data_IF_166754028788
#
_entry.id   IF_166754028788
#
_cell.length_a   1.000
_cell.length_b   1.000
_cell.length_c   1.000
_cell.angle_alpha   90.00
_cell.angle_beta   90.00
_cell.angle_gamma   90.00
#
_symmetry.space_group_name_H-M   'P 1'
#
loop_
_entity.id
_entity.type
_entity.pdbx_description
1 polymer ?
#
# COMPACT_ATOMS: atom_id res chain seq x y z
N UNK A 1 -86.63 41.88 -0.26
CA UNK A 1 -87.00 43.25 -0.09
C UNK A 1 -85.46 43.81 0.30
N UNK A 2 -85.25 45.18 -0.41
CA UNK A 2 -84.14 46.02 0.16
C UNK A 2 -82.58 45.56 0.62
N UNK A 3 -81.83 46.20 -0.46
CA UNK A 3 -80.53 47.06 -0.34
C UNK A 3 -79.88 47.47 0.48
N UNK A 4 -78.50 47.79 0.69
CA UNK A 4 -77.67 48.71 1.49
C UNK A 4 -76.97 48.07 2.97
N UNK A 5 -75.83 48.26 3.28
CA UNK A 5 -75.15 49.15 2.94
C UNK A 5 -73.37 48.65 3.34
N UNK A 6 -72.27 48.56 2.41
CA UNK A 6 -71.12 48.47 3.00
C UNK A 6 -70.25 49.95 4.01
N UNK A 7 -69.39 50.02 4.75
CA UNK A 7 -68.38 51.03 4.63
C UNK A 7 -67.29 50.63 5.11
N UNK A 8 -66.30 50.71 4.61
CA UNK A 8 -64.54 50.52 4.62
C UNK A 8 -64.35 51.23 5.54
N UNK A 9 -62.88 50.31 6.47
CA UNK A 9 -61.67 50.89 6.33
C UNK A 9 -60.90 49.79 7.47
N UNK A 10 -59.69 49.67 6.40
CA UNK A 10 -58.19 49.88 6.69
C UNK A 10 -57.83 49.49 8.36
N UNK A 11 -57.33 48.11 8.30
CA UNK A 11 -55.78 48.12 8.87
C UNK A 11 -54.46 47.63 9.46
N UNK A 12 -53.97 47.05 8.66
CA UNK A 12 -52.86 46.00 8.92
C UNK A 12 -52.34 45.54 10.14
N UNK A 13 -52.68 44.65 10.51
CA UNK A 13 -51.34 44.04 11.89
C UNK A 13 -50.39 42.27 11.01
N UNK A 14 -49.36 43.03 10.92
CA UNK A 14 -48.52 41.37 10.60
C UNK A 14 -48.48 40.58 12.20
N UNK A 15 -48.04 39.51 11.75
CA UNK A 15 -47.68 38.00 12.21
C UNK A 15 -48.32 37.36 12.78
N UNK A 16 -47.94 35.93 12.78
CA UNK A 16 -46.31 35.45 11.87
C UNK A 16 -46.84 33.75 11.13
N UNK A 17 -46.19 33.76 9.94
CA UNK A 17 -46.05 32.53 9.35
C UNK A 17 -44.77 32.39 9.58
N UNK A 18 -44.59 31.16 11.05
CA UNK A 18 -43.63 30.14 11.07
C UNK A 18 -42.75 29.66 9.63
N UNK A 19 -42.22 29.77 8.95
CA UNK A 19 -42.72 29.34 7.67
C UNK A 19 -40.91 28.85 8.09
N UNK A 20 -40.70 26.88 8.90
CA UNK A 20 -39.92 26.15 9.06
C UNK A 20 -39.09 26.43 7.55
N UNK A 21 -37.79 27.35 7.10
CA UNK A 21 -37.03 26.92 6.08
C UNK A 21 -36.52 25.25 6.50
N UNK A 22 -36.74 24.80 6.57
CA UNK A 22 -35.66 23.58 6.07
C UNK A 22 -34.48 23.83 5.55
N UNK A 23 -33.75 24.41 5.65
CA UNK A 23 -32.25 24.59 4.78
C UNK A 23 -31.76 23.37 4.52
N UNK A 24 -32.49 22.35 3.77
CA UNK A 24 -31.38 21.30 2.93
C UNK A 24 -30.21 22.11 2.43
N UNK A 25 -29.20 22.11 3.61
CA UNK A 25 -27.88 22.72 2.67
C UNK A 25 -27.09 21.57 1.85
N UNK A 26 -27.78 21.12 0.20
CA UNK A 26 -27.13 20.71 -0.46
C UNK A 26 -25.93 21.02 -0.38
N UNK A 27 -25.01 20.96 0.90
CA UNK A 27 -23.30 20.86 0.05
C UNK A 27 -23.47 20.10 -0.70
N UNK A 28 -23.02 21.16 -2.03
CA UNK A 28 -22.03 19.90 -3.34
C UNK A 28 -21.08 19.91 -2.82
N UNK A 29 -21.14 18.08 -2.64
CA UNK A 29 -19.79 17.38 -2.14
C UNK A 29 -19.22 17.80 -3.18
N UNK A 30 -17.62 18.66 -3.24
CA UNK A 30 -16.90 18.69 -3.85
C UNK A 30 -15.82 17.22 -4.21
N UNK A 31 -16.14 16.53 -4.83
CA UNK A 31 -15.74 15.42 -5.19
C UNK A 31 -14.25 15.94 -6.12
N UNK A 32 -13.20 16.05 -4.97
CA UNK A 32 -11.62 16.32 -4.91
C UNK A 32 -11.33 15.11 -6.37
N UNK A 33 -10.57 15.21 -7.45
CA UNK A 33 -9.86 14.14 -7.72
C UNK A 33 -8.60 13.23 -6.54
N UNK A 34 -8.60 11.86 -6.51
CA UNK A 34 -7.94 11.44 -5.36
C UNK A 34 -6.68 11.43 -5.92
N UNK A 35 -5.63 12.02 -5.30
CA UNK A 35 -3.92 12.17 -6.07
C UNK A 35 -3.49 11.04 -5.83
N UNK A 36 -4.11 9.36 -4.95
CA UNK A 36 -3.56 8.34 -4.72
C UNK A 36 -4.72 7.32 -5.40
N UNK A 37 -4.51 5.96 -5.76
CA UNK A 37 -5.25 4.87 -6.19
C UNK A 37 -5.25 4.38 -7.56
N UNK A 38 -5.37 3.02 -7.33
CA UNK A 38 -5.36 2.16 -8.75
C UNK A 38 -3.63 1.21 -8.23
N UNK A 39 -4.37 0.00 -8.05
CA UNK A 39 -3.08 -1.24 -7.99
C UNK A 39 -2.98 -1.07 -9.67
N UNK A 40 -2.07 -0.91 -10.01
CA UNK A 40 -1.41 -1.13 -11.39
C UNK A 40 -0.43 -2.25 -11.27
N UNK A 41 -0.74 -3.14 -12.18
CA UNK A 41 0.42 -4.82 -11.96
C UNK A 41 0.61 -4.64 -13.75
N UNK A 42 2.09 -5.36 -13.66
CA UNK A 42 2.04 -5.88 -15.34
C UNK A 42 3.02 -7.32 -15.12
N UNK A 43 2.34 -8.13 -16.05
CA UNK A 43 2.52 -9.43 -15.86
C UNK A 43 4.80 -9.36 -16.51
N UNK A 44 4.81 -10.51 -15.51
CA UNK A 44 6.26 -10.68 -16.23
C UNK A 44 6.85 -12.21 -16.34
N UNK A 45 7.63 -12.39 -17.14
CA UNK A 45 8.43 -13.67 -17.47
C UNK A 45 9.69 -13.74 -17.33
N UNK A 46 10.95 -14.90 -17.10
CA UNK A 46 12.30 -15.28 -17.16
C UNK A 46 12.11 -16.16 -18.43
N UNK A 47 12.36 -15.37 -19.66
CA UNK A 47 12.42 -16.37 -20.79
C UNK A 47 13.51 -17.77 -20.65
N UNK A 48 13.60 -18.79 -20.98
CA UNK A 48 14.16 -19.59 -21.12
C UNK A 48 14.86 -20.09 -19.71
N UNK A 49 13.66 -19.76 -18.39
CA UNK A 49 14.18 -19.90 -17.29
C UNK A 49 14.50 -21.70 -16.39
N UNK A 50 15.60 -21.92 -16.01
CA UNK A 50 15.64 -23.86 -15.99
C UNK A 50 14.86 -24.36 -15.35
N UNK A 51 14.34 -25.48 -16.14
CA UNK A 51 13.60 -26.36 -15.44
C UNK A 51 13.18 -26.31 -14.03
N UNK A 52 14.74 -26.72 -13.20
CA UNK A 52 14.70 -26.69 -11.30
C UNK A 52 14.60 -25.37 -11.02
N UNK A 53 14.33 -24.24 -11.44
CA UNK A 53 14.00 -23.07 -10.66
C UNK A 53 14.98 -22.12 -10.86
N UNK A 54 15.13 -20.93 -10.44
CA UNK A 54 16.38 -20.14 -10.02
C UNK A 54 16.63 -20.37 -8.82
N UNK A 55 18.12 -20.02 -8.43
CA UNK A 55 18.58 -20.08 -7.03
C UNK A 55 18.34 -18.82 -6.65
N UNK A 56 17.99 -18.27 -7.13
CA UNK A 56 18.16 -16.45 -6.51
C UNK A 56 17.34 -15.57 -7.75
N UNK A 57 16.73 -14.59 -7.67
CA UNK A 57 15.92 -13.59 -8.55
C UNK A 57 16.43 -11.93 -8.24
N UNK A 58 16.32 -10.90 -8.35
CA UNK A 58 16.96 -9.77 -8.25
C UNK A 58 16.15 -8.63 -9.16
N UNK A 59 15.51 -8.51 -8.45
CA UNK A 59 14.75 -6.62 -8.68
C UNK A 59 15.02 -5.62 -8.10
N UNK A 60 15.08 -4.85 -9.15
CA UNK A 60 15.57 -3.00 -8.92
C UNK A 60 14.23 -1.97 -9.00
N UNK A 61 14.02 -1.62 -8.02
CA UNK A 61 13.74 -0.08 -7.55
C UNK A 61 14.25 1.09 -7.40
N UNK A 62 13.49 2.63 -7.90
CA UNK A 62 14.17 3.11 -7.72
C UNK A 62 12.38 4.12 -7.65
N UNK A 63 12.85 4.78 -6.68
CA UNK A 63 11.55 5.87 -6.62
C UNK A 63 11.95 7.00 -7.53
N UNK A 64 10.96 7.94 -7.62
CA UNK A 64 11.31 9.17 -7.92
C UNK A 64 11.73 9.70 -6.93
N UNK A 65 12.67 11.01 -6.53
CA UNK A 65 12.91 11.96 -5.24
C UNK A 65 11.96 12.50 -4.79
N UNK A 66 11.08 13.20 -5.51
CA UNK A 66 9.66 13.74 -4.93
C UNK A 66 8.66 12.54 -4.23
N UNK A 67 8.90 11.64 -4.68
CA UNK A 67 8.29 10.28 -3.79
C UNK A 67 7.36 10.98 -2.52
N UNK A 68 5.86 11.10 -2.23
CA UNK A 68 5.46 11.20 -1.03
C UNK A 68 5.97 10.19 0.20
N UNK A 69 6.76 10.77 1.39
CA UNK A 69 7.20 10.16 2.32
C UNK A 69 5.88 9.89 3.56
N UNK A 70 5.09 8.91 2.94
CA UNK A 70 3.96 8.56 3.97
C UNK A 70 3.42 7.07 3.86
N UNK A 71 3.02 6.02 4.35
CA UNK A 71 2.63 4.74 4.30
C UNK A 71 1.56 4.62 2.87
N UNK A 72 1.13 3.65 2.70
CA UNK A 72 0.25 3.01 2.07
C UNK A 72 0.26 2.85 0.61
N UNK A 73 1.37 3.21 -0.12
CA UNK A 73 1.74 2.81 -1.34
C UNK A 73 2.83 1.50 -1.09
N UNK A 74 3.19 0.86 -2.04
CA UNK A 74 3.76 -0.70 -2.23
C UNK A 74 3.86 -0.70 -3.35
N UNK A 75 5.42 -0.74 -3.97
CA UNK A 75 6.37 -1.49 -4.58
C UNK A 75 6.70 -2.92 -4.53
N UNK A 76 5.53 -3.71 -5.34
CA UNK A 76 5.72 -5.18 -4.98
C UNK A 76 6.01 -5.91 -6.49
N UNK A 77 7.13 -6.77 -6.03
CA UNK A 77 7.85 -7.80 -6.76
C UNK A 77 7.30 -9.11 -6.62
N UNK A 78 6.05 -9.46 -7.48
CA UNK A 78 5.75 -11.10 -7.19
C UNK A 78 6.31 -11.84 -8.03
N UNK A 79 6.43 -13.23 -7.07
CA UNK A 79 6.90 -14.53 -7.65
C UNK A 79 6.35 -15.41 -7.24
N UNK A 80 6.75 -16.55 -7.72
CA UNK A 80 6.44 -18.11 -7.59
C UNK A 80 7.57 -18.90 -7.15
N UNK A 81 7.60 -19.59 -6.43
CA UNK A 81 8.29 -20.90 -6.41
C UNK A 81 7.36 -22.11 -6.96
N UNK A 82 9.14 -22.98 -7.81
CA UNK A 82 8.46 -24.18 -8.72
C UNK A 82 7.61 -25.15 -8.16
N UNK A 83 6.63 -25.55 -8.39
CA UNK A 83 5.57 -26.41 -8.25
C UNK A 83 4.93 -25.94 -6.43
N UNK A 84 4.54 -24.52 -6.96
CA UNK A 84 3.40 -23.89 -5.89
C UNK A 84 2.32 -23.15 -6.81
N UNK A 85 1.52 -23.01 -5.93
CA UNK A 85 0.05 -22.27 -6.63
C UNK A 85 0.07 -20.67 -5.74
N UNK A 86 0.65 -20.49 -4.84
CA UNK A 86 0.67 -19.04 -4.32
C UNK A 86 1.80 -18.37 -4.53
N UNK A 87 1.54 -17.33 -4.44
CA UNK A 87 2.42 -16.06 -4.54
C UNK A 87 3.20 -15.68 -3.28
N UNK A 88 4.29 -15.04 -3.58
CA UNK A 88 4.99 -14.29 -2.98
C UNK A 88 5.30 -13.04 -3.25
N UNK A 89 6.06 -12.30 -2.34
CA UNK A 89 6.00 -11.19 -2.79
C UNK A 89 7.40 -10.43 -2.17
N UNK A 90 8.64 -9.92 -3.00
CA UNK A 90 9.03 -8.75 -1.96
C UNK A 90 9.35 -7.16 -2.62
N UNK A 91 9.53 -6.27 -1.50
CA UNK A 91 9.30 -4.76 -2.02
C UNK A 91 9.62 -3.33 -1.45
N UNK A 92 9.04 -2.91 -1.50
CA UNK A 92 9.56 -1.56 -0.98
C UNK A 92 8.36 -0.54 -0.52
N UNK A 93 8.06 -0.04 0.63
CA UNK A 93 7.07 1.02 0.57
C UNK A 93 7.13 2.20 1.29
N UNK A 94 7.16 3.16 0.93
CA UNK A 94 7.67 4.95 1.58
C UNK A 94 6.91 4.55 2.44
N UNK A 95 8.03 5.12 3.69
CA UNK A 95 7.28 5.54 5.52
C UNK A 95 7.60 7.48 5.14
N UNK A 96 7.15 7.75 6.47
CA UNK A 96 7.23 8.85 7.09
C UNK A 96 9.21 9.00 7.75
N UNK A 97 9.14 10.28 7.40
CA UNK A 97 10.91 10.13 7.89
C UNK A 97 10.63 10.34 9.49
N UNK A 98 12.30 9.10 9.89
CA UNK A 98 12.10 9.36 11.41
C UNK A 98 13.06 9.90 11.39
N UNK A 99 13.60 10.78 12.71
CA UNK A 99 14.63 11.16 13.15
C UNK A 99 15.67 12.03 12.23
N UNK A 100 14.56 12.92 11.11
CA UNK A 100 15.11 13.28 10.18
C UNK A 100 15.69 12.77 9.14
N UNK A 101 15.55 11.40 9.01
CA UNK A 101 15.87 9.95 8.39
C UNK A 101 14.73 10.07 6.92
N UNK A 102 15.22 9.35 5.76
CA UNK A 102 13.81 9.05 4.80
C UNK A 102 13.78 7.85 5.34
N UNK A 103 13.08 6.99 5.59
CA UNK A 103 12.67 5.86 5.37
C UNK A 103 12.34 4.99 4.46
N UNK A 104 12.39 3.77 4.05
CA UNK A 104 11.96 2.95 3.65
C UNK A 104 11.39 1.43 4.16
N UNK A 105 10.40 0.97 3.84
CA UNK A 105 9.78 -0.36 4.47
C UNK A 105 10.30 -1.37 3.67
N UNK A 106 11.22 -2.40 3.54
CA UNK A 106 11.33 -3.52 2.52
C UNK A 106 10.42 -5.02 3.30
N UNK A 107 9.55 -5.09 2.60
CA UNK A 107 8.89 -6.40 2.88
C UNK A 107 9.37 -7.58 2.34
N UNK A 108 9.29 -8.93 2.52
CA UNK A 108 9.67 -10.25 2.03
C UNK A 108 8.49 -11.48 2.57
N UNK A 109 7.21 -11.55 1.68
CA UNK A 109 6.27 -12.48 2.35
C UNK A 109 6.05 -13.52 1.64
N UNK A 110 5.77 -14.80 2.04
CA UNK A 110 5.42 -15.67 1.07
C UNK A 110 3.85 -16.03 2.14
N UNK A 111 3.12 -16.73 1.04
CA UNK A 111 1.39 -16.83 1.00
C UNK A 111 1.56 -18.28 1.34
N UNK A 112 2.25 -19.26 1.28
CA UNK A 112 1.99 -20.75 1.28
C UNK A 112 2.08 -21.63 2.19
N UNK A 113 1.08 -21.93 2.41
CA UNK A 113 0.46 -22.83 4.00
C UNK A 113 1.72 -23.85 4.14
N UNK A 114 2.24 -23.39 5.00
CA UNK A 114 3.20 -24.29 6.22
C UNK A 114 4.82 -23.56 6.28
N UNK A 115 4.84 -22.29 4.98
CA UNK A 115 6.15 -21.84 5.46
C UNK A 115 6.16 -21.57 7.16
N UNK A 116 7.69 -21.26 7.10
CA UNK A 116 7.94 -21.18 8.76
C UNK A 116 9.16 -20.33 8.74
N UNK A 117 9.45 -19.78 10.27
CA UNK A 117 10.53 -18.68 9.77
C UNK A 117 10.97 -18.93 11.23
N UNK A 118 12.37 -18.73 11.98
CA UNK A 118 13.19 -18.53 13.04
C UNK A 118 13.54 -17.04 13.24
N UNK A 119 13.30 -16.11 11.86
CA UNK A 119 14.03 -14.64 12.01
C UNK A 119 13.56 -13.80 12.31
N UNK A 120 14.39 -13.13 13.46
CA UNK A 120 13.68 -12.30 14.48
C UNK A 120 12.80 -11.45 13.60
N UNK A 121 12.94 -10.82 12.20
CA UNK A 121 11.89 -10.06 11.59
C UNK A 121 10.77 -10.66 11.17
N UNK A 122 10.30 -11.64 10.93
CA UNK A 122 9.36 -12.58 10.76
C UNK A 122 8.47 -12.30 11.41
N UNK A 123 7.27 -12.75 11.50
CA UNK A 123 6.28 -13.51 11.96
C UNK A 123 4.63 -14.13 11.22
N UNK A 124 4.27 -14.98 11.83
CA UNK A 124 3.49 -15.61 11.06
C UNK A 124 1.97 -15.37 10.18
N UNK A 125 2.34 -15.70 9.48
CA UNK A 125 1.02 -15.09 7.80
C UNK A 125 1.09 -13.91 7.12
N UNK A 126 0.58 -13.99 6.05
CA UNK A 126 0.89 -12.81 5.18
C UNK A 126 -0.38 -12.20 4.85
N UNK A 127 -0.54 -10.89 5.45
CA UNK A 127 -1.79 -9.88 4.85
C UNK A 127 -2.70 -10.63 5.83
N UNK A 128 -2.33 -11.73 6.88
CA UNK A 128 -3.76 -11.34 7.71
C UNK A 128 -4.23 -13.42 7.00
N UNK A 129 -3.60 -13.64 6.22
CA UNK A 129 -3.77 -15.31 5.39
C UNK A 129 -2.42 -16.12 5.98
N UNK A 130 -1.95 -17.08 5.06
CA UNK A 130 -1.23 -18.26 5.86
C UNK A 130 0.00 -17.83 5.26
N UNK A 131 1.02 -18.72 5.96
CA UNK A 131 2.58 -18.25 5.19
C UNK A 131 3.05 -17.67 6.15
N UNK A 132 4.30 -16.60 5.81
CA UNK A 132 5.02 -16.02 6.73
C UNK A 132 5.27 -14.15 5.86
N UNK A 133 5.22 -13.18 6.78
CA UNK A 133 5.81 -12.05 7.00
C UNK A 133 6.81 -11.63 7.32
N UNK A 134 8.09 -11.23 6.75
CA UNK A 134 8.89 -10.68 7.28
C UNK A 134 9.28 -9.12 6.94
N UNK A 135 9.59 -8.25 7.81
CA UNK A 135 9.72 -6.87 7.07
C UNK A 135 10.46 -6.02 8.16
N UNK A 136 11.33 -5.25 7.38
CA UNK A 136 12.60 -4.33 8.54
C UNK A 136 11.94 -2.55 7.76
N UNK A 137 12.62 -1.90 8.19
CA UNK A 137 12.53 -0.22 8.20
C UNK A 137 13.98 -0.11 8.54
N UNK A 138 14.25 0.78 7.22
CA UNK A 138 15.93 0.98 7.14
C UNK A 138 15.88 2.31 6.61
N UNK A 139 17.00 2.62 7.09
CA UNK A 139 17.49 4.03 6.62
C UNK A 139 17.79 4.46 4.89
N UNK A 140 17.06 5.36 4.35
CA UNK A 140 16.95 5.20 2.70
C UNK A 140 17.73 6.52 2.02
N UNK A 141 17.71 6.90 0.75
CA UNK A 141 17.61 8.20 -0.17
C UNK A 141 16.89 7.73 -1.13
N UNK A 142 15.76 8.52 -0.92
CA UNK A 142 15.04 8.23 -2.36
C UNK A 142 15.81 8.85 -4.00
N UNK A 143 16.98 9.51 -3.53
CA UNK A 143 17.80 9.39 -4.61
C UNK A 143 18.54 8.66 -5.41
N UNK A 144 19.04 7.26 -4.71
CA UNK A 144 19.36 5.67 -5.01
C UNK A 144 18.45 5.27 -5.78
N UNK A 145 19.00 4.20 -6.42
CA UNK A 145 18.21 2.36 -6.57
C UNK A 145 18.57 1.71 -5.64
N UNK A 146 17.62 1.11 -5.53
CA UNK A 146 17.97 -0.62 -4.30
C UNK A 146 17.67 -1.69 -5.29
N UNK A 147 18.07 -2.66 -5.53
CA UNK A 147 18.45 -3.99 -5.59
C UNK A 147 17.75 -5.00 -4.36
N UNK A 148 16.59 -5.49 -4.72
CA UNK A 148 15.80 -6.66 -3.77
C UNK A 148 16.54 -8.08 -4.37
N UNK A 149 17.03 -8.49 -3.69
CA UNK A 149 17.70 -10.25 -3.74
C UNK A 149 16.66 -11.05 -3.08
N UNK A 150 16.18 -12.12 -3.39
CA UNK A 150 15.72 -13.58 -3.07
C UNK A 150 16.42 -14.25 -3.16
N UNK A 151 17.37 -14.83 -2.59
CA UNK A 151 17.77 -16.11 -2.63
C UNK A 151 18.13 -17.43 -1.46
N UNK A 152 18.04 -18.40 -2.45
CA UNK A 152 17.96 -19.74 -1.73
C UNK A 152 19.53 -20.26 -0.58
N UNK A 153 19.61 -19.96 0.54
CA UNK A 153 20.50 -19.67 1.50
C UNK A 153 20.28 -21.21 1.88
N UNK A 154 19.48 -22.48 1.81
CA UNK A 154 19.47 -23.76 1.94
C UNK A 154 18.34 -24.47 0.82
N UNK A 155 18.04 -25.87 1.48
CA UNK A 155 17.23 -26.72 0.23
C UNK A 155 16.08 -26.48 0.86
N UNK A 156 15.26 -25.26 1.21
CA UNK A 156 13.75 -24.82 1.12
C UNK A 156 14.18 -23.52 2.29
N UNK A 157 15.29 -23.33 2.26
CA UNK A 157 15.36 -21.52 2.81
C UNK A 157 15.84 -20.73 2.17
N UNK A 158 15.44 -19.53 1.65
CA UNK A 158 15.10 -18.32 1.44
C UNK A 158 15.01 -17.68 1.80
N UNK A 159 15.89 -16.09 1.48
CA UNK A 159 16.53 -15.00 2.30
C UNK A 159 16.12 -13.70 1.42
N UNK A 160 15.43 -13.16 1.72
CA UNK A 160 15.08 -11.89 1.39
C UNK A 160 16.42 -10.62 1.56
N UNK A 161 17.19 -9.68 0.80
CA UNK A 161 18.11 -8.76 0.73
C UNK A 161 17.69 -7.73 0.20
N UNK A 162 17.73 -6.17 0.64
CA UNK A 162 17.53 -5.19 0.07
C UNK A 162 19.21 -4.57 0.25
N UNK A 163 19.61 -3.95 -1.01
CA UNK A 163 20.71 -3.08 -1.38
C UNK A 163 20.66 -1.50 -1.99
N UNK A 164 21.51 -0.91 -1.32
CA UNK A 164 21.58 0.29 -1.89
C UNK A 164 22.60 0.51 -2.89
N UNK A 165 22.42 0.25 -3.84
CA UNK A 165 23.47 0.19 -5.31
C UNK A 165 24.43 0.79 -5.70
N UNK A 166 23.91 2.30 -4.36
CA UNK A 166 24.91 3.91 -4.91
C UNK A 166 26.14 3.21 -3.70
N UNK A 167 25.47 3.47 -2.27
CA UNK A 167 26.77 2.71 -1.34
C UNK A 167 26.89 1.52 -0.56
N UNK A 168 26.48 0.34 -1.31
CA UNK A 168 26.71 -0.90 -1.39
C UNK A 168 25.55 -1.55 0.11
N UNK A 169 25.64 -0.90 0.67
CA UNK A 169 24.94 -1.02 2.00
C UNK A 169 23.88 -2.07 1.97
N UNK A 170 24.19 -3.27 2.47
CA UNK A 170 22.65 -4.11 1.82
C UNK A 170 21.93 -4.48 3.68
N UNK A 171 21.59 -4.34 3.75
CA UNK A 171 20.03 -4.80 5.10
C UNK A 171 19.22 -6.21 4.87
N UNK A 172 19.28 -6.77 5.72
CA UNK A 172 18.90 -8.15 5.54
C UNK A 172 17.11 -7.72 5.53
N UNK A 173 16.16 -8.53 5.34
CA UNK A 173 14.74 -8.15 5.65
C UNK A 173 14.28 -9.59 6.40
N UNK A 174 14.59 -10.68 6.07
CA UNK A 174 14.02 -11.81 6.32
C UNK A 174 14.92 -12.90 5.84
N UNK A 175 14.65 -14.54 6.52
CA UNK A 175 14.73 -15.87 6.37
C UNK A 175 13.84 -16.49 6.46
N UNK A 176 12.66 -17.38 5.81
CA UNK A 176 11.80 -18.34 5.83
C UNK A 176 12.42 -19.51 5.02
N UNK A 177 11.81 -20.71 5.43
CA UNK A 177 11.78 -21.71 5.31
C UNK A 177 10.08 -22.45 4.52
N UNK A 178 10.36 -22.75 3.30
CA UNK A 178 9.44 -23.34 2.90
C UNK A 178 9.10 -25.06 2.55
N UNK A 179 7.63 -25.15 2.70
CA UNK A 179 6.97 -26.58 3.14
C UNK A 179 7.65 -27.70 2.00
#
# INVERSE_FOLDING_TARGET
>A
MKENAMPKTARAALSAIVTLFLLFAVFPSSASAQTFGGNVGFDWKIDNAPAAGLTDIIFSTKFNPDTAHVAGNYVADQFQFQNQNDVDYMGLQPRANQNGQQILHAAFSSFLAGTTSTDSQCSDGADGGSGVSCAVDFAADYSHGYTLTVARSGTDTWRGTVKDVVTGTSTHIGTYVLP
#
